data_IF_867254011567
#
_entry.id   IF_867254011567
#
_cell.length_a   1.000
_cell.length_b   1.000
_cell.length_c   1.000
_cell.angle_alpha   90.00
_cell.angle_beta   90.00
_cell.angle_gamma   90.00
#
_symmetry.space_group_name_H-M   'P 1'
#
loop_
_entity.id
_entity.type
_entity.pdbx_description
1 polymer ?
#
# COMPACT_ATOMS: atom_id res chain seq x y z
N UNK A 1 4.54 -41.49 19.36
CA UNK A 1 4.74 -40.82 17.90
C UNK A 1 4.02 -41.39 16.48
N UNK A 2 2.39 -40.72 16.45
CA UNK A 2 1.96 -40.83 15.31
C UNK A 2 2.10 -39.94 14.72
N UNK A 3 2.90 -39.28 13.40
CA UNK A 3 3.24 -38.28 12.59
C UNK A 3 1.73 -38.36 11.65
N UNK A 4 0.87 -37.45 11.98
CA UNK A 4 -0.02 -36.94 11.59
C UNK A 4 0.38 -36.62 10.03
N UNK A 5 -0.18 -37.49 9.33
CA UNK A 5 0.27 -37.32 7.62
C UNK A 5 -0.32 -35.86 7.37
N UNK A 6 0.54 -35.05 6.72
CA UNK A 6 -0.18 -33.96 6.54
C UNK A 6 -1.31 -34.07 5.25
N UNK A 7 -2.15 -33.43 5.17
CA UNK A 7 -3.35 -33.62 4.26
C UNK A 7 -2.99 -33.99 3.03
N UNK A 8 -3.15 -34.77 2.23
CA UNK A 8 -2.82 -34.60 0.89
C UNK A 8 -3.15 -33.57 0.17
N UNK A 9 -2.31 -32.89 -0.83
CA UNK A 9 -2.42 -31.65 -1.22
C UNK A 9 -3.19 -31.77 -2.37
N UNK A 10 -4.35 -30.77 -1.87
CA UNK A 10 -5.66 -30.49 -2.82
C UNK A 10 -5.04 -30.31 -4.55
N UNK A 11 -5.94 -31.71 -5.56
CA UNK A 11 -5.39 -30.91 -6.56
C UNK A 11 -5.76 -29.53 -7.52
N UNK A 12 -5.44 -29.18 -8.13
CA UNK A 12 -5.60 -27.83 -8.88
C UNK A 12 -7.08 -27.76 -9.52
N UNK A 13 -7.89 -27.00 -9.33
CA UNK A 13 -9.32 -27.00 -10.08
C UNK A 13 -8.83 -25.97 -11.37
N UNK A 14 -10.32 -26.06 -12.04
CA UNK A 14 -10.11 -25.21 -13.42
C UNK A 14 -10.28 -23.91 -12.46
N UNK A 15 -10.97 -23.76 -11.84
CA UNK A 15 -11.09 -21.80 -11.05
C UNK A 15 -9.72 -21.51 -10.75
N UNK A 16 -8.63 -22.64 -9.58
CA UNK A 16 -7.51 -22.13 -9.46
C UNK A 16 -6.54 -21.29 -10.78
N UNK A 17 -6.66 -22.53 -11.93
CA UNK A 17 -6.47 -22.35 -13.35
C UNK A 17 -6.14 -21.07 -14.08
N UNK A 18 -7.76 -20.30 -13.68
CA UNK A 18 -8.63 -19.45 -13.98
C UNK A 18 -7.60 -18.00 -13.16
N UNK A 19 -7.74 -18.20 -11.78
CA UNK A 19 -7.13 -17.39 -11.08
C UNK A 19 -5.57 -17.22 -10.88
N UNK A 20 -4.45 -18.06 -11.07
CA UNK A 20 -3.58 -18.38 -11.57
C UNK A 20 -2.99 -17.47 -13.14
N UNK A 21 -3.49 -18.13 -14.29
CA UNK A 21 -3.44 -16.98 -15.25
C UNK A 21 -3.70 -16.05 -15.15
N UNK A 22 -4.59 -15.37 -14.42
CA UNK A 22 -5.06 -13.73 -13.84
C UNK A 22 -3.77 -13.29 -13.13
N UNK A 23 -3.30 -13.91 -12.08
CA UNK A 23 -1.86 -13.48 -11.46
C UNK A 23 -1.03 -13.23 -12.48
N UNK A 24 -0.87 -14.21 -13.14
CA UNK A 24 0.21 -14.00 -14.31
C UNK A 24 -0.12 -12.90 -15.04
N UNK A 25 -1.05 -12.49 -15.73
CA UNK A 25 -1.33 -11.34 -16.49
C UNK A 25 -1.49 -10.01 -15.39
N UNK A 26 -1.76 -10.08 -13.95
CA UNK A 26 -1.51 -8.60 -13.31
C UNK A 26 0.02 -8.95 -13.38
N UNK A 27 1.01 -9.56 -12.93
CA UNK A 27 2.31 -9.70 -12.96
C UNK A 27 2.83 -8.56 -14.28
N UNK A 28 2.71 -9.17 -15.68
CA UNK A 28 2.52 -8.91 -16.93
C UNK A 28 2.09 -7.56 -16.96
N UNK A 29 1.14 -7.32 -16.45
CA UNK A 29 0.78 -5.65 -16.60
C UNK A 29 0.83 -4.93 -15.79
N UNK A 30 1.25 -5.31 -14.05
CA UNK A 30 2.56 -4.36 -13.35
C UNK A 30 3.82 -5.03 -13.03
N UNK A 31 4.71 -4.61 -13.55
CA UNK A 31 6.04 -4.73 -13.41
C UNK A 31 6.39 -4.54 -11.77
N UNK A 32 5.91 -3.44 -11.30
CA UNK A 32 6.06 -3.09 -10.10
C UNK A 32 5.77 -4.01 -9.05
N UNK A 33 4.22 -4.83 -9.19
CA UNK A 33 3.46 -5.93 -8.00
C UNK A 33 5.29 -7.00 -8.19
N UNK A 34 5.72 -7.62 -9.49
CA UNK A 34 6.54 -8.29 -9.41
C UNK A 34 7.84 -8.16 -8.54
N UNK A 35 7.87 -6.69 -8.86
CA UNK A 35 9.05 -6.70 -7.73
C UNK A 35 8.81 -6.79 -6.39
N UNK A 36 7.46 -6.43 -5.73
CA UNK A 36 6.70 -6.23 -4.61
C UNK A 36 6.98 -7.96 -4.15
N UNK A 37 6.75 -9.26 -4.84
CA UNK A 37 6.51 -10.51 -4.85
C UNK A 37 7.80 -10.90 -4.94
N UNK A 38 8.91 -10.13 -5.36
CA UNK A 38 10.42 -10.87 -5.48
C UNK A 38 10.50 -11.71 -6.56
N UNK A 39 9.76 -11.04 -7.58
CA UNK A 39 10.08 -12.35 -8.98
C UNK A 39 11.12 -11.24 -9.84
N UNK A 40 11.77 -12.04 -9.99
CA UNK A 40 12.86 -11.52 -11.36
C UNK A 40 12.65 -10.73 -12.68
N UNK A 41 12.83 -10.55 -13.52
CA UNK A 41 13.42 -10.68 -14.95
C UNK A 41 12.07 -9.07 -15.47
N UNK A 42 12.01 -8.24 -14.56
CA UNK A 42 11.43 -7.00 -14.75
C UNK A 42 11.65 -5.93 -13.82
N UNK A 43 12.50 -5.91 -13.27
CA UNK A 43 13.63 -4.87 -12.02
C UNK A 43 13.46 -3.39 -12.75
N UNK A 44 13.45 -2.91 -13.39
CA UNK A 44 13.46 -1.77 -14.05
C UNK A 44 11.83 -1.27 -14.39
N UNK A 45 11.19 -1.73 -14.99
CA UNK A 45 9.60 -1.62 -15.33
C UNK A 45 8.89 -1.11 -14.44
N UNK A 46 8.02 -0.59 -14.93
CA UNK A 46 6.45 0.19 -14.12
C UNK A 46 5.37 -0.09 -15.04
N UNK A 47 4.52 -0.63 -14.81
CA UNK A 47 3.07 -0.55 -15.43
C UNK A 47 2.57 0.84 -16.05
N UNK A 48 1.67 0.75 -16.80
CA UNK A 48 1.44 1.55 -18.30
C UNK A 48 0.41 2.31 -16.99
N UNK A 49 0.69 3.56 -16.44
CA UNK A 49 -0.40 4.26 -15.81
C UNK A 49 -0.85 5.64 -16.83
N UNK A 50 -0.74 5.13 -17.94
CA UNK A 50 -1.88 6.24 -19.09
C UNK A 50 -3.18 5.33 -19.33
N UNK A 51 -4.59 6.50 -19.85
CA UNK A 51 -6.02 6.02 -20.44
C UNK A 51 -5.32 4.31 -20.81
N UNK A 52 -4.80 4.36 -21.60
CA UNK A 52 -4.58 2.99 -22.42
C UNK A 52 -4.23 1.94 -21.50
N UNK A 53 -3.30 1.91 -20.45
CA UNK A 53 -2.84 1.05 -19.60
C UNK A 53 -3.66 0.54 -18.48
N UNK A 54 -4.80 1.65 -18.33
CA UNK A 54 -5.67 1.44 -16.89
C UNK A 54 -6.91 0.77 -17.60
N UNK A 55 -7.49 1.08 -19.35
CA UNK A 55 -8.56 0.22 -20.15
C UNK A 55 -7.97 -1.15 -20.04
N UNK A 56 -6.41 -1.31 -20.49
CA UNK A 56 -5.94 -2.30 -20.35
C UNK A 56 -6.02 -3.75 -19.47
N UNK A 57 -5.87 -2.74 -18.16
CA UNK A 57 -6.14 -3.34 -17.17
C UNK A 57 -7.44 -3.98 -17.05
N UNK A 58 -8.45 -3.08 -17.05
CA UNK A 58 -10.11 -3.54 -17.16
C UNK A 58 -10.15 -4.13 -18.20
N UNK A 59 -9.71 -4.57 -19.36
CA UNK A 59 -9.91 -5.28 -20.54
C UNK A 59 -9.40 -6.89 -19.86
N UNK A 60 -8.40 -6.99 -19.64
CA UNK A 60 -8.20 -7.96 -18.48
C UNK A 60 -9.01 -8.70 -17.62
N UNK A 61 -9.15 -7.66 -16.87
CA UNK A 61 -10.07 -8.22 -15.87
C UNK A 61 -11.87 -8.75 -15.86
N UNK A 62 -12.07 -8.15 -17.16
CA UNK A 62 -13.11 -8.51 -18.17
C UNK A 62 -13.26 -9.93 -18.11
N UNK A 63 -11.74 -10.10 -19.09
CA UNK A 63 -11.87 -11.61 -19.63
C UNK A 63 -11.69 -12.62 -18.51
N UNK A 64 -11.09 -12.30 -17.53
CA UNK A 64 -11.12 -13.49 -16.61
C UNK A 64 -12.40 -13.32 -15.54
N UNK A 65 -13.50 -12.47 -15.26
CA UNK A 65 -14.58 -12.90 -14.69
C UNK A 65 -15.46 -13.71 -15.77
N UNK A 66 -15.17 -13.53 -17.50
CA UNK A 66 -16.37 -13.98 -18.16
C UNK A 66 -15.39 -15.14 -18.24
N UNK A 67 -14.04 -16.05 -17.87
CA UNK A 67 -13.38 -17.28 -17.90
C UNK A 67 -14.31 -18.23 -16.62
N UNK A 68 -14.41 -17.43 -15.80
CA UNK A 68 -14.95 -17.63 -14.28
C UNK A 68 -16.53 -18.02 -14.19
N UNK A 69 -17.22 -17.26 -15.80
CA UNK A 69 -18.93 -16.75 -15.44
C UNK A 69 -19.59 -18.70 -15.87
N UNK A 70 -18.84 -19.43 -16.71
CA UNK A 70 -19.55 -20.98 -16.78
C UNK A 70 -19.06 -21.92 -16.32
N UNK A 71 -17.98 -21.65 -15.18
CA UNK A 71 -17.40 -23.26 -13.79
C UNK A 71 -17.83 -23.02 -12.67
N UNK A 72 -18.51 -24.23 -12.45
CA UNK A 72 -18.77 -24.85 -11.65
C UNK A 72 -17.97 -24.75 -9.86
N UNK A 73 -17.83 -24.54 -9.06
CA UNK A 73 -17.35 -24.94 -7.94
C UNK A 73 -17.16 -26.65 -7.39
N UNK A 74 -16.25 -27.22 -7.72
CA UNK A 74 -15.77 -28.52 -7.17
C UNK A 74 -15.83 -28.91 -5.46
N UNK A 75 -15.46 -27.73 -5.26
CA UNK A 75 -15.27 -27.79 -3.85
C UNK A 75 -15.48 -26.58 -2.76
N UNK A 76 -15.44 -26.49 -1.70
CA UNK A 76 -15.86 -25.27 -0.86
C UNK A 76 -14.83 -24.03 -1.37
N UNK A 77 -13.33 -24.33 -1.62
CA UNK A 77 -12.43 -23.32 -1.39
C UNK A 77 -12.65 -22.76 -2.96
N UNK A 78 -13.14 -23.51 -4.17
CA UNK A 78 -13.31 -22.87 -5.34
C UNK A 78 -14.71 -22.09 -5.17
N UNK A 79 -15.65 -22.05 -4.43
CA UNK A 79 -16.57 -21.22 -3.98
C UNK A 79 -16.16 -19.42 -3.65
N UNK A 80 -15.46 -20.19 -2.62
CA UNK A 80 -15.04 -19.04 -1.94
C UNK A 80 -14.11 -18.41 -2.80
N UNK A 81 -12.99 -19.19 -3.96
CA UNK A 81 -12.58 -18.59 -5.04
C UNK A 81 -13.51 -17.46 -5.67
N UNK A 82 -14.61 -18.01 -6.05
CA UNK A 82 -15.40 -17.83 -7.38
C UNK A 82 -16.06 -16.59 -6.60
N UNK A 83 -16.50 -16.46 -5.16
CA UNK A 83 -17.24 -15.61 -4.71
C UNK A 83 -16.15 -14.18 -4.24
N UNK A 84 -14.93 -14.21 -3.77
CA UNK A 84 -13.65 -13.39 -4.07
C UNK A 84 -13.29 -12.31 -5.40
N UNK A 85 -13.19 -13.42 -6.54
CA UNK A 85 -12.89 -13.08 -7.46
C UNK A 85 -13.74 -11.79 -8.32
N UNK A 86 -15.06 -12.32 -8.12
CA UNK A 86 -16.56 -12.08 -8.71
C UNK A 86 -16.61 -10.44 -7.83
N UNK A 87 -16.11 -10.61 -6.90
CA UNK A 87 -16.79 -9.20 -5.68
C UNK A 87 -15.31 -8.48 -6.03
N UNK A 88 -14.21 -8.97 -5.86
CA UNK A 88 -13.02 -7.76 -6.15
C UNK A 88 -12.76 -7.67 -7.47
N UNK A 89 -12.83 -7.88 -8.69
CA UNK A 89 -12.52 -7.52 -10.03
C UNK A 89 -14.20 -7.03 -10.19
N UNK A 90 -15.01 -7.96 -10.18
CA UNK A 90 -16.02 -6.59 -10.41
C UNK A 90 -16.32 -5.42 -9.77
N UNK A 91 -16.35 -5.34 -8.66
CA UNK A 91 -15.80 -4.06 -7.74
C UNK A 91 -14.58 -2.94 -9.10
N UNK A 92 -13.70 -3.32 -9.65
CA UNK A 92 -12.81 -2.73 -9.77
C UNK A 92 -12.91 -2.45 -11.39
N UNK A 93 -14.36 -3.08 -12.33
CA UNK A 93 -14.91 -2.66 -13.21
C UNK A 93 -15.49 -1.17 -12.89
N UNK A 94 -16.58 -1.59 -11.86
CA UNK A 94 -17.35 -0.34 -11.52
C UNK A 94 -16.34 1.16 -10.86
N UNK A 95 -15.39 0.92 -10.46
CA UNK A 95 -14.57 1.91 -10.07
C UNK A 95 -13.95 2.51 -11.57
N UNK A 96 -13.66 1.34 -12.64
CA UNK A 96 -13.36 2.07 -14.10
C UNK A 96 -14.05 2.63 -14.70
N UNK A 97 -15.26 2.08 -14.83
CA UNK A 97 -16.78 2.83 -14.99
C UNK A 97 -17.08 4.10 -14.15
N UNK A 98 -16.83 4.68 -13.28
CA UNK A 98 -17.04 5.62 -12.79
C UNK A 98 -16.07 6.59 -13.35
N UNK A 99 -14.87 5.82 -13.79
CA UNK A 99 -13.46 7.09 -14.34
C UNK A 99 -12.93 7.96 -13.32
N UNK A 100 -13.26 7.22 -12.55
CA UNK A 100 -12.46 7.86 -11.03
C UNK A 100 -10.80 7.49 -10.82
N UNK A 101 -10.66 5.95 -11.58
CA UNK A 101 -9.37 5.84 -11.31
C UNK A 101 -8.50 6.18 -11.92
N UNK A 102 -8.69 6.84 -13.16
CA UNK A 102 -8.12 8.14 -13.86
C UNK A 102 -7.51 9.34 -12.80
N UNK A 103 -8.47 9.56 -12.30
CA UNK A 103 -8.35 10.92 -10.95
C UNK A 103 -7.30 10.26 -9.65
N UNK A 104 -7.05 9.43 -9.82
CA UNK A 104 -6.49 8.86 -7.94
C UNK A 104 -5.27 10.18 -8.02
N UNK A 105 -5.30 10.52 -7.06
CA UNK A 105 -4.53 11.17 -6.39
C UNK A 105 -4.68 11.79 -5.37
N UNK A 106 -3.92 11.24 -3.95
CA UNK A 106 -3.86 11.62 -2.34
C UNK A 106 -2.69 11.41 -2.01
N UNK A 107 -2.67 12.20 -1.01
CA UNK A 107 -1.05 12.27 -0.16
C UNK A 107 -0.87 11.26 0.19
N UNK A 108 -1.00 10.13 -0.07
CA UNK A 108 -0.55 8.54 0.90
C UNK A 108 -0.71 7.39 -0.25
N UNK A 109 -1.36 7.36 -1.04
CA UNK A 109 -0.95 5.84 -1.62
C UNK A 109 -2.21 6.10 -3.34
N UNK A 110 -1.05 6.90 -4.00
CA UNK A 110 -1.21 7.33 -5.14
C UNK A 110 -0.06 7.05 -6.30
N UNK A 111 -0.20 7.14 -8.01
CA UNK A 111 0.79 6.92 -8.42
C UNK A 111 1.86 7.67 -8.20
N UNK A 112 2.08 8.87 -7.75
CA UNK A 112 2.93 9.79 -7.46
C UNK A 112 3.52 9.46 -6.15
N UNK A 113 3.17 8.85 -5.35
CA UNK A 113 3.86 7.82 -3.93
C UNK A 113 4.56 6.39 -4.56
N UNK A 114 3.55 5.52 -5.51
CA UNK A 114 3.99 4.29 -5.46
C UNK A 114 4.87 4.37 -6.42
N UNK A 115 5.48 5.27 -7.70
CA UNK A 115 6.47 5.53 -8.55
C UNK A 115 8.01 5.82 -7.73
N UNK A 116 7.76 6.40 -6.39
CA UNK A 116 8.78 6.79 -5.71
C UNK A 116 8.76 5.25 -4.78
N UNK A 117 7.84 4.78 -3.90
CA UNK A 117 8.15 4.08 -2.93
C UNK A 117 8.63 2.46 -3.49
N UNK A 118 8.81 1.79 -4.92
CA UNK A 118 9.34 0.94 -5.36
C UNK A 118 10.85 0.73 -5.01
N UNK A 119 11.28 1.95 -5.49
CA UNK A 119 12.84 1.83 -4.77
C UNK A 119 13.96 1.58 -3.35
N UNK A 120 12.52 1.61 -2.32
CA UNK A 120 12.99 0.84 -1.32
C UNK A 120 12.94 -0.41 -0.89
N UNK A 121 12.40 -0.95 -1.84
CA UNK A 121 12.40 -2.82 -2.35
C UNK A 121 13.26 -3.07 -2.67
N UNK A 122 14.46 -2.22 -3.58
CA UNK A 122 15.36 -2.46 -4.10
C UNK A 122 16.38 -3.02 -3.82
N UNK A 123 17.24 -4.11 -3.54
CA UNK A 123 18.28 -4.59 -3.28
C UNK A 123 19.33 -3.35 -3.85
N UNK A 124 20.86 -3.88 -3.11
CA UNK A 124 21.98 -2.35 -3.06
C UNK A 124 23.23 -3.30 -3.05
N UNK A 125 23.09 -4.53 -2.50
CA UNK A 125 24.47 -5.07 -2.73
C UNK A 125 25.17 -5.32 -3.54
N UNK A 126 24.88 -5.48 -4.54
CA UNK A 126 25.90 -5.40 -6.19
C UNK A 126 25.57 -4.69 -7.18
N UNK A 127 26.63 -4.97 -7.85
CA UNK A 127 26.59 -3.70 -9.27
C UNK A 127 25.47 -3.51 -9.89
N UNK A 128 24.95 -5.22 -10.54
CA UNK A 128 23.89 -5.21 -11.09
C UNK A 128 22.89 -4.80 -10.30
N UNK A 129 22.50 -4.63 -9.15
CA UNK A 129 21.43 -4.28 -8.17
C UNK A 129 21.38 -2.69 -8.76
N UNK A 130 22.04 -2.23 -8.36
CA UNK A 130 22.55 -0.54 -8.54
C UNK A 130 22.26 -0.03 -10.19
N UNK A 131 22.65 -1.28 -11.06
CA UNK A 131 22.34 -0.69 -12.49
C UNK A 131 20.70 -1.12 -12.55
N UNK A 132 19.94 -2.18 -12.29
CA UNK A 132 18.71 -2.21 -11.96
C UNK A 132 17.98 -0.84 -11.30
N UNK A 133 18.59 0.10 -10.06
CA UNK A 133 18.06 1.18 -9.39
C UNK A 133 18.00 2.37 -10.85
N UNK A 134 19.45 2.30 -11.35
CA UNK A 134 19.65 3.33 -12.25
C UNK A 134 18.39 3.15 -13.60
N UNK A 135 17.92 1.78 -14.05
CA UNK A 135 17.14 2.06 -14.79
C UNK A 135 16.04 1.98 -14.74
N UNK A 136 15.33 1.90 -13.86
CA UNK A 136 14.11 1.75 -13.07
C UNK A 136 14.12 4.23 -12.89
N UNK A 137 15.02 4.31 -12.48
CA UNK A 137 14.99 5.70 -12.51
C UNK A 137 14.68 6.56 -13.64
N UNK A 138 15.69 5.92 -14.75
CA UNK A 138 15.40 6.15 -16.23
C UNK A 138 14.00 6.37 -16.41
N UNK A 139 13.59 4.76 -16.25
CA UNK A 139 11.72 4.62 -16.64
C UNK A 139 10.90 5.81 -15.62
N UNK A 140 11.04 6.10 -14.95
CA UNK A 140 10.54 7.73 -13.98
C UNK A 140 9.58 8.36 -15.07
N UNK A 141 10.34 9.02 -16.32
CA UNK A 141 9.70 9.78 -16.67
C UNK A 141 8.74 8.96 -17.76
N UNK A 142 8.46 8.00 -17.76
CA UNK A 142 7.98 7.08 -18.62
C UNK A 142 6.20 7.10 -18.03
N UNK A 143 6.66 6.68 -16.57
CA UNK A 143 5.60 6.45 -16.00
C UNK A 143 4.85 7.47 -15.62
N UNK A 144 5.56 8.58 -14.88
CA UNK A 144 5.18 10.04 -14.60
C UNK A 144 4.37 10.71 -15.99
N UNK A 145 4.47 10.51 -17.08
CA UNK A 145 3.97 10.98 -18.05
C UNK A 145 2.76 10.38 -18.65
N UNK A 146 2.58 8.93 -18.06
CA UNK A 146 1.18 8.10 -18.36
C UNK A 146 0.12 8.78 -17.65
N UNK A 147 0.79 8.73 -15.86
CA UNK A 147 -0.25 9.32 -15.07
C UNK A 147 -0.56 10.96 -15.38
N UNK A 148 0.22 12.02 -15.75
CA UNK A 148 0.10 13.14 -16.55
C UNK A 148 -1.44 12.80 -17.48
N UNK A 149 -1.14 11.87 -18.30
CA UNK A 149 -2.78 11.87 -19.38
C UNK A 149 -3.37 11.64 -18.38
N UNK A 150 -3.60 10.23 -17.73
CA UNK A 150 -4.48 10.14 -17.18
C UNK A 150 -5.48 11.07 -16.22
N UNK A 151 -4.47 11.94 -15.34
CA UNK A 151 -5.32 13.04 -14.63
C UNK A 151 -5.74 13.78 -15.53
N UNK A 152 -5.19 14.40 -16.70
CA UNK A 152 -5.23 15.43 -18.02
C UNK A 152 -6.49 14.76 -18.43
N UNK A 153 -6.98 13.89 -18.75
CA UNK A 153 -8.08 13.21 -19.06
C UNK A 153 -9.13 13.17 -18.20
N UNK A 154 -9.06 12.62 -16.84
CA UNK A 154 -9.89 12.59 -15.85
C UNK A 154 -10.59 14.67 -15.53
N UNK A 155 -10.02 15.15 -15.64
CA UNK A 155 -9.88 16.99 -15.47
C UNK A 155 -11.04 17.00 -16.80
N UNK A 156 -10.92 16.60 -17.85
CA UNK A 156 -11.61 17.09 -19.05
C UNK A 156 -12.87 16.27 -18.96
N UNK A 157 -12.75 15.09 -18.27
CA UNK A 157 -14.22 14.71 -17.70
C UNK A 157 -14.86 15.10 -16.42
N UNK A 158 -14.27 16.34 -15.97
CA UNK A 158 -14.93 16.67 -14.83
C UNK A 158 -14.53 16.44 -13.70
N UNK A 159 -13.24 15.08 -13.63
CA UNK A 159 -13.25 14.75 -12.45
C UNK A 159 -11.84 14.89 -11.97
N UNK A 160 -11.62 15.78 -10.55
CA UNK A 160 -10.27 16.35 -10.09
C UNK A 160 -10.36 16.05 -8.77
N UNK A 161 -9.33 15.71 -8.29
CA UNK A 161 -9.09 15.91 -7.03
C UNK A 161 -8.83 17.18 -6.02
N UNK A 162 -9.54 16.69 -4.71
CA UNK A 162 -9.80 18.00 -3.79
C UNK A 162 -8.54 19.07 -4.22
N UNK A 163 -8.46 20.64 -4.24
CA UNK A 163 -7.23 21.32 -4.35
C UNK A 163 -6.16 20.74 -2.94
N UNK A 164 -6.49 20.63 -1.80
CA UNK A 164 -5.78 20.21 -0.38
C UNK A 164 -4.63 19.05 -1.35
N UNK A 165 -5.46 17.81 -1.51
CA UNK A 165 -4.72 16.70 -1.99
C UNK A 165 -3.49 17.03 -2.99
N UNK A 166 -4.13 17.64 -4.14
CA UNK A 166 -3.03 18.51 -5.29
C UNK A 166 -2.09 18.85 -5.05
N UNK A 167 -2.12 20.41 -3.70
CA UNK A 167 -1.22 20.85 -2.94
C UNK A 167 -0.27 20.19 -1.97
N UNK A 168 -1.11 19.13 -1.42
CA UNK A 168 0.17 18.01 -0.58
C UNK A 168 1.06 17.18 -1.92
N UNK A 169 0.39 16.81 -3.12
CA UNK A 169 1.40 16.09 -3.83
C UNK A 169 2.40 16.89 -4.37
N UNK A 170 1.93 18.45 -4.93
CA UNK A 170 2.84 18.94 -4.90
C UNK A 170 3.78 19.11 -4.34
N UNK A 171 3.77 19.35 -2.94
CA UNK A 171 4.73 19.49 -2.04
C UNK A 171 5.92 18.65 -1.75
N UNK A 172 5.39 17.09 -1.92
CA UNK A 172 5.82 15.80 -1.85
C UNK A 172 6.45 15.49 -2.85
N UNK A 173 6.10 15.98 -4.02
CA UNK A 173 6.52 15.80 -5.46
C UNK A 173 7.88 16.64 -5.95
N UNK A 174 7.62 17.96 -5.26
CA UNK A 174 8.92 19.32 -5.07
C UNK A 174 10.08 18.64 -3.96
N UNK A 175 9.93 17.73 -2.71
CA UNK A 175 10.81 17.22 -1.97
C UNK A 175 11.66 16.15 -2.89
N UNK A 176 10.91 15.14 -3.79
CA UNK A 176 11.49 14.32 -3.82
C UNK A 176 12.01 14.54 -4.86
N UNK A 177 12.23 15.87 -6.17
CA UNK A 177 12.64 16.10 -7.11
C UNK A 177 14.04 17.29 -6.38
N UNK A 178 14.11 17.49 -5.05
CA UNK A 178 14.81 18.24 -4.98
C UNK A 178 16.48 17.89 -4.98
N UNK A 179 17.52 19.29 -4.69
CA UNK A 179 19.01 18.98 -5.08
C UNK A 179 19.24 17.97 -3.76
N UNK A 180 18.72 18.15 -2.45
CA UNK A 180 19.10 17.16 -1.12
C UNK A 180 17.31 16.18 -1.25
N UNK A 181 16.67 16.30 -2.26
CA UNK A 181 15.88 15.17 -2.67
C UNK A 181 16.39 13.65 -2.17
N UNK A 182 15.63 13.11 -2.28
CA UNK A 182 15.12 11.45 -2.56
C UNK A 182 15.97 10.86 -3.80
N UNK A 183 15.67 11.16 -4.89
CA UNK A 183 16.77 10.84 -5.91
C UNK A 183 18.40 11.18 -6.31
N UNK A 184 18.42 12.13 -5.55
CA UNK A 184 19.92 12.58 -5.05
C UNK A 184 20.51 12.00 -4.00
N UNK A 185 19.89 12.39 -3.10
CA UNK A 185 20.56 11.20 -2.26
C UNK A 185 20.99 9.80 -2.48
N UNK A 186 19.87 8.99 -3.29
CA UNK A 186 19.98 7.39 -3.57
C UNK A 186 21.10 7.81 -4.38
N UNK A 187 21.41 8.47 -5.46
CA UNK A 187 22.59 8.28 -6.42
C UNK A 187 23.59 8.66 -5.61
N UNK A 188 23.76 9.54 -4.72
CA UNK A 188 24.79 10.10 -3.80
C UNK A 188 25.58 8.56 -2.45
N UNK A 189 24.42 8.43 -2.33
CA UNK A 189 24.52 7.12 -1.05
C UNK A 189 24.79 5.55 -1.99
N UNK A 190 24.88 5.29 -3.12
CA UNK A 190 25.39 4.66 -3.62
C UNK A 190 26.65 4.09 -3.25
N UNK A 191 26.58 2.08 -2.85
CA UNK A 191 27.36 1.93 -1.94
C UNK A 191 26.99 0.05 -2.26
N UNK A 192 27.90 -0.48 -2.25
CA UNK A 192 28.03 -1.71 -1.84
C UNK A 192 29.25 -2.55 -0.84
N UNK A 193 29.19 -3.66 -0.48
CA UNK A 193 29.65 -4.12 0.64
C UNK A 193 31.52 -3.79 0.17
N UNK A 194 31.96 -3.73 -0.85
CA UNK A 194 33.32 -4.02 -1.14
C UNK A 194 33.47 -2.15 -1.38
N UNK A 195 32.67 -1.13 -1.11
CA UNK A 195 32.97 0.20 -1.33
C UNK A 195 31.96 0.98 -2.45
N UNK A 196 31.98 1.97 -2.74
CA UNK A 196 31.51 2.87 -3.81
C UNK A 196 31.43 2.22 -4.86
N UNK A 197 30.03 2.58 -5.39
CA UNK A 197 29.92 1.71 -7.09
C UNK A 197 31.21 2.36 -7.48
N UNK A 198 31.53 1.18 -9.14
CA UNK A 198 31.99 2.12 -9.93
C UNK A 198 32.00 3.00 -10.95
N UNK A 199 32.21 3.88 -11.19
CA UNK A 199 32.17 5.18 -12.18
C UNK A 199 31.38 4.54 -12.88
N UNK A 200 31.11 4.04 -13.60
CA UNK A 200 30.14 3.64 -15.14
C UNK A 200 28.91 3.35 -14.60
N UNK A 201 28.80 2.92 -13.62
CA UNK A 201 27.27 2.42 -12.83
C UNK A 201 27.13 3.62 -11.60
N UNK A 202 28.18 4.55 -11.47
CA UNK A 202 27.72 5.99 -10.67
C UNK A 202 27.25 6.78 -11.79
N UNK A 203 27.92 7.25 -13.06
CA UNK A 203 27.27 7.46 -14.20
C UNK A 203 25.63 7.46 -14.48
N UNK A 204 25.45 6.15 -14.85
CA UNK A 204 23.99 5.23 -15.24
C UNK A 204 23.14 6.65 -13.47
N UNK A 205 23.32 6.07 -12.39
CA UNK A 205 22.49 6.02 -11.36
C UNK A 205 22.42 7.64 -11.31
N UNK A 206 23.42 8.72 -11.49
CA UNK A 206 23.47 10.29 -11.70
C UNK A 206 22.59 10.63 -13.01
N UNK A 207 22.82 10.16 -14.36
CA UNK A 207 21.57 10.47 -15.34
C UNK A 207 20.07 10.12 -15.15
N UNK A 208 20.02 8.84 -14.68
CA UNK A 208 18.91 8.08 -13.95
C UNK A 208 17.69 8.99 -12.75
N UNK A 209 18.78 9.52 -12.01
CA UNK A 209 18.47 10.00 -10.90
C UNK A 209 17.83 11.82 -11.40
N UNK A 210 18.73 12.10 -12.34
CA UNK A 210 18.19 13.57 -13.18
C UNK A 210 17.27 13.37 -14.02
N UNK A 211 16.93 12.09 -14.62
CA UNK A 211 15.98 12.10 -15.07
C UNK A 211 14.17 11.96 -14.67
N UNK A 212 14.75 11.07 -13.28
CA UNK A 212 13.49 11.30 -11.95
C UNK A 212 13.08 12.29 -11.78
N UNK A 213 14.04 12.81 -11.13
CA UNK A 213 13.84 14.44 -10.82
C UNK A 213 13.31 15.62 -11.40
N UNK A 214 13.46 15.36 -13.00
CA UNK A 214 12.98 15.85 -13.89
C UNK A 214 11.57 15.97 -14.11
N UNK A 215 11.17 14.80 -14.38
CA UNK A 215 9.86 14.12 -14.44
C UNK A 215 9.20 14.46 -13.23
N UNK A 216 9.46 14.21 -11.90
CA UNK A 216 8.91 14.76 -10.87
C UNK A 216 8.53 16.41 -10.63
N UNK A 217 9.62 17.22 -11.10
CA UNK A 217 9.12 18.93 -11.70
C UNK A 217 8.30 18.89 -12.47
N UNK A 218 7.96 18.04 -13.66
CA UNK A 218 7.32 17.93 -14.86
C UNK A 218 5.74 17.62 -13.97
N UNK A 219 5.72 16.61 -13.30
CA UNK A 219 4.25 16.47 -12.42
C UNK A 219 4.35 17.54 -11.72
N UNK A 220 4.79 18.21 -10.75
CA UNK A 220 4.69 19.22 -9.72
C UNK A 220 3.77 20.52 -10.38
N UNK A 221 4.78 20.60 -11.52
CA UNK A 221 3.99 22.10 -12.91
C UNK A 221 3.17 22.02 -13.62
N UNK A 222 2.71 20.18 -13.81
CA UNK A 222 1.09 19.88 -14.12
C UNK A 222 0.61 20.10 -13.47
N UNK A 223 0.57 19.58 -11.52
CA UNK A 223 -0.16 19.91 -10.93
C UNK A 223 -0.53 21.31 -10.40
N UNK A 224 0.49 21.78 -10.93
CA UNK A 224 0.30 23.84 -10.48
C UNK A 224 -0.87 24.61 -11.63
N UNK A 225 -0.28 24.51 -12.67
CA UNK A 225 -0.75 25.19 -13.81
C UNK A 225 -2.09 24.53 -14.41
N UNK A 226 -2.37 23.70 -14.24
CA UNK A 226 -2.90 22.52 -15.25
C UNK A 226 -4.25 22.42 -14.38
N UNK A 227 -3.79 21.21 -12.85
CA UNK A 227 -4.96 20.63 -12.58
C UNK A 227 -5.44 21.07 -11.31
N UNK A 228 -4.85 22.41 -10.32
CA UNK A 228 -4.63 22.97 -9.18
C UNK A 228 -5.96 24.04 -9.84
N UNK A 229 -5.75 25.14 -10.52
CA UNK A 229 -6.89 25.80 -11.11
C UNK A 229 -8.35 25.05 -11.28
N UNK A 230 -8.11 23.54 -11.43
CA UNK A 230 -9.35 23.29 -12.34
C UNK A 230 -10.11 22.30 -10.62
N UNK A 231 -9.46 22.04 -9.33
CA UNK A 231 -9.57 21.06 -8.49
C UNK A 231 -10.74 21.84 -7.42
N UNK A 232 -11.52 21.11 -6.98
CA UNK A 232 -12.58 21.75 -5.94
C UNK A 232 -12.14 22.07 -4.50
N UNK A 233 -12.58 23.18 -4.20
CA UNK A 233 -12.34 23.54 -2.95
C UNK A 233 -13.17 22.48 -1.85
N UNK A 234 -14.24 22.11 -2.12
CA UNK A 234 -14.86 20.65 -1.35
C UNK A 234 -14.10 19.49 -1.26
N UNK A 235 -13.64 18.98 -0.14
CA UNK A 235 -12.88 17.70 0.11
C UNK A 235 -13.54 16.81 0.19
N UNK A 236 -15.54 16.77 0.16
CA UNK A 236 -16.23 15.74 -0.04
C UNK A 236 -16.20 15.48 -0.75
N UNK A 237 -15.80 13.77 -1.12
CA UNK A 237 -16.05 13.02 -2.85
C UNK A 237 -17.74 12.42 -2.98
N UNK A 238 -18.94 12.66 -1.77
CA UNK A 238 -20.14 12.45 -2.16
C UNK A 238 -20.29 11.31 -2.09
N UNK A 239 -21.83 10.66 -2.04
CA UNK A 239 -22.45 9.19 -1.70
C UNK A 239 -21.40 8.15 -2.35
N UNK A 240 -21.64 7.96 -4.12
CA UNK A 240 -21.04 7.49 -4.85
C UNK A 240 -20.44 7.06 -5.06
N UNK A 241 -19.10 8.15 -4.96
CA UNK A 241 -17.94 7.31 -5.00
C UNK A 241 -17.53 7.55 -3.26
N UNK A 242 -17.75 7.32 -2.25
CA UNK A 242 -17.68 6.80 -1.20
C UNK A 242 -18.07 5.29 -0.83
N UNK A 243 -18.86 5.08 -1.69
CA UNK A 243 -19.92 3.49 -1.78
C UNK A 243 -18.72 2.99 -2.23
N UNK A 244 -18.68 3.31 -3.36
CA UNK A 244 -17.14 2.52 -4.14
C UNK A 244 -16.34 2.30 -3.13
N UNK A 245 -15.10 3.05 -2.89
CA UNK A 245 -14.31 3.13 -2.29
C UNK A 245 -14.28 2.36 -0.49
N UNK A 246 -15.39 2.88 -0.14
CA UNK A 246 -15.53 2.43 0.96
C UNK A 246 -15.95 0.50 0.61
N UNK A 247 -16.29 -0.01 -0.28
CA UNK A 247 -16.25 -1.75 -0.69
C UNK A 247 -14.87 -1.89 -0.97
N UNK A 248 -14.00 -1.30 -1.78
CA UNK A 248 -12.73 -1.69 -1.86
C UNK A 248 -11.90 -1.96 -0.47
N UNK A 249 -12.12 -1.35 0.59
CA UNK A 249 -11.06 -1.65 1.96
C UNK A 249 -12.47 -2.52 2.67
N UNK A 250 -13.35 -2.24 2.84
CA UNK A 250 -14.34 -3.53 3.11
C UNK A 250 -14.60 -4.72 2.54
N UNK A 251 -14.63 -5.00 1.74
CA UNK A 251 -15.33 -6.31 1.04
C UNK A 251 -16.73 -6.53 1.29
N UNK A 252 -17.42 -5.32 1.63
CA UNK A 252 -18.56 -5.30 1.63
C UNK A 252 -19.52 -3.86 1.34
N UNK A 253 -21.05 -3.59 1.07
CA UNK A 253 -21.41 -2.56 0.97
C UNK A 253 -22.47 -2.33 1.99
N UNK A 254 -22.12 -1.63 2.83
CA UNK A 254 -22.85 -1.28 4.08
C UNK A 254 -23.31 0.15 4.28
N UNK A 255 -24.36 -0.77 4.99
CA UNK A 255 -25.46 1.36 4.71
C UNK A 255 -24.73 2.45 5.20
N UNK A 256 -23.98 3.30 4.90
CA UNK A 256 -23.15 4.40 5.18
C UNK A 256 -23.95 4.95 6.47
N UNK A 257 -25.03 5.14 6.27
CA UNK A 257 -26.10 5.98 7.47
C UNK A 257 -26.19 5.20 8.96
N UNK A 258 -26.95 4.03 8.70
CA UNK A 258 -26.78 3.09 9.43
C UNK A 258 -25.06 2.84 10.16
N UNK A 259 -24.09 3.18 9.60
CA UNK A 259 -22.71 2.44 9.88
C UNK A 259 -22.19 3.59 10.76
N UNK A 260 -22.55 4.88 10.18
CA UNK A 260 -22.32 6.62 10.96
C UNK A 260 -23.35 6.45 12.44
N UNK A 261 -24.41 6.22 12.02
CA UNK A 261 -25.11 6.14 13.72
C UNK A 261 -24.16 4.84 14.34
N UNK A 262 -24.29 3.97 14.13
CA UNK A 262 -23.17 2.65 15.27
C UNK A 262 -22.18 3.48 15.34
N UNK A 263 -21.11 4.27 14.49
CA UNK A 263 -19.99 4.82 14.55
C UNK A 263 -20.10 6.17 16.13
N UNK A 264 -20.78 6.65 16.03
CA UNK A 264 -21.42 7.28 17.33
C UNK A 264 -21.36 7.08 18.53
N UNK A 265 -22.90 6.17 18.10
CA UNK A 265 -22.91 5.23 19.90
C UNK A 265 -21.79 4.54 19.83
N UNK A 266 -20.88 3.97 19.37
CA UNK A 266 -19.28 3.09 19.63
C UNK A 266 -18.54 3.92 20.27
N UNK A 267 -18.28 5.69 19.69
CA UNK A 267 -17.54 6.52 20.27
C UNK A 267 -18.00 6.45 21.68
N UNK A 268 -19.23 6.72 21.67
CA UNK A 268 -19.91 7.36 23.12
C UNK A 268 -19.54 5.92 24.41
N UNK A 269 -19.81 4.81 23.41
CA UNK A 269 -19.63 3.42 24.56
C UNK A 269 -18.02 3.76 25.02
N UNK A 270 -17.24 3.65 23.70
CA UNK A 270 -15.75 3.84 24.25
C UNK A 270 -15.36 4.53 24.99
N UNK A 271 -15.96 6.14 24.83
CA UNK A 271 -15.63 7.46 25.86
C UNK A 271 -15.85 7.02 26.98
N UNK A 272 -17.11 6.58 27.81
CA UNK A 272 -17.64 6.01 28.96
C UNK A 272 -16.41 4.88 29.61
N UNK A 273 -16.22 3.57 29.23
CA UNK A 273 -15.20 2.85 29.23
C UNK A 273 -13.71 3.38 29.35
N UNK A 274 -13.52 4.62 29.10
CA UNK A 274 -11.88 5.32 29.26
C UNK A 274 -12.26 6.18 30.51
N UNK A 275 -13.88 6.39 30.83
CA UNK A 275 -14.08 7.49 31.88
C UNK A 275 -14.17 6.24 33.78
N UNK A 276 -13.87 5.19 32.94
CA UNK A 276 -14.23 4.04 34.31
C UNK A 276 -12.63 3.40 34.28
N UNK A 277 -11.96 3.44 33.54
CA UNK A 277 -10.50 3.28 33.61
C UNK A 277 -9.67 4.13 34.03
N UNK A 278 -10.26 5.53 33.96
CA UNK A 278 -9.78 6.63 34.75
C UNK A 278 -9.76 6.67 36.23
N UNK A 279 -11.00 6.25 36.57
CA UNK A 279 -11.60 6.30 37.99
C UNK A 279 -11.14 5.06 38.93
N UNK A 280 -10.54 4.18 37.95
CA UNK A 280 -9.56 2.25 38.12
C UNK A 280 -8.15 3.11 38.53
N UNK A 281 -7.83 3.96 37.90
CA UNK A 281 -5.93 4.12 37.77
C UNK A 281 -6.17 5.81 39.06
N UNK A 282 -7.24 6.34 39.05
CA UNK A 282 -6.87 7.53 40.45
C UNK A 282 -8.45 7.44 40.23
N UNK A 283 -9.06 7.23 41.96
CA UNK A 283 -10.80 8.03 41.70
C UNK A 283 -11.31 9.20 41.81
N UNK A 284 -11.99 9.50 41.27
CA UNK A 284 -12.67 10.73 40.55
C UNK A 284 -11.49 11.48 39.88
N UNK A 285 -10.72 10.48 39.05
CA UNK A 285 -9.73 11.22 37.77
C UNK A 285 -10.87 11.49 36.34
N UNK A 286 -10.76 12.08 35.42
CA UNK A 286 -11.30 12.13 34.25
C UNK A 286 -9.51 11.25 33.51
N UNK A 287 -10.43 11.60 32.10
CA UNK A 287 -9.40 11.09 30.98
C UNK A 287 -8.02 12.07 31.00
N UNK A 288 -8.34 12.43 30.97
CA UNK A 288 -7.00 13.41 30.71
C UNK A 288 -5.61 13.37 31.80
N UNK A 289 -6.32 13.41 32.91
CA UNK A 289 -5.49 13.67 34.24
C UNK A 289 -4.74 12.58 34.14
N UNK A 290 -5.57 11.07 34.08
CA UNK A 290 -5.47 9.83 34.60
C UNK A 290 -4.00 9.22 33.53
N UNK A 291 -4.32 9.74 32.14
CA UNK A 291 -3.40 9.34 31.11
C UNK A 291 -1.97 10.10 31.22
N UNK A 292 -2.04 11.50 32.04
CA UNK A 292 -1.14 12.23 32.74
C UNK A 292 -0.31 11.41 33.90
N UNK A 293 -0.97 10.86 34.56
CA UNK A 293 -0.53 10.10 35.48
C UNK A 293 0.50 8.97 34.89
N UNK A 294 -0.09 7.66 34.04
CA UNK A 294 0.01 7.00 33.25
C UNK A 294 1.61 7.25 32.77
N UNK A 295 1.84 7.87 31.90
CA UNK A 295 2.65 8.36 30.94
C UNK A 295 3.84 9.13 31.87
N UNK A 296 3.59 9.14 32.88
CA UNK A 296 4.41 10.11 33.73
C UNK A 296 5.01 9.31 35.02
N UNK A 297 4.38 8.17 35.07
CA UNK A 297 4.46 7.04 36.01
C UNK A 297 5.92 6.15 35.31
N UNK A 298 7.17 6.18 36.46
CA UNK A 298 8.65 5.74 36.19
C UNK A 298 8.25 4.06 35.61
N UNK A 299 7.39 3.88 36.24
CA UNK A 299 6.90 2.26 36.32
C UNK A 299 6.54 1.51 35.40
N UNK A 300 6.06 2.93 34.20
CA UNK A 300 5.76 2.44 32.64
C UNK A 300 5.91 2.93 31.59
N UNK A 301 7.87 3.60 31.90
CA UNK A 301 8.69 3.78 31.02
C UNK A 301 9.87 2.72 30.96
N UNK A 302 10.17 2.74 29.81
CA UNK A 302 11.11 1.58 29.45
C UNK A 302 12.54 2.90 28.68
N UNK A 303 13.50 2.25 29.04
CA UNK A 303 14.88 2.97 28.89
C UNK A 303 15.76 2.04 27.84
N UNK A 304 15.65 2.51 26.82
CA UNK A 304 16.55 1.93 25.23
C UNK A 304 15.79 0.87 25.02
N UNK A 305 15.81 0.62 23.19
CA UNK A 305 15.39 -0.05 22.12
C UNK A 305 15.67 -1.63 22.75
N UNK A 306 16.53 -1.12 23.59
CA UNK A 306 16.45 -3.69 23.88
C UNK A 306 15.28 -3.82 25.17
N UNK A 307 15.17 -2.68 25.90
CA UNK A 307 14.82 -3.17 27.12
C UNK A 307 12.77 -3.16 26.36
N UNK A 308 12.78 -1.84 25.37
CA UNK A 308 11.32 -2.06 24.78
C UNK A 308 11.17 -3.69 24.03
N UNK A 309 12.34 -4.05 23.11
CA UNK A 309 11.66 -5.25 22.16
C UNK A 309 11.95 -6.23 23.29
N UNK A 310 12.53 -6.30 24.48
CA UNK A 310 12.44 -7.33 25.30
C UNK A 310 11.17 -7.47 25.87
N UNK A 311 10.49 -6.62 26.42
CA UNK A 311 9.44 -6.09 26.58
C UNK A 311 7.91 -6.52 25.91
N UNK A 312 8.36 -6.35 24.63
CA UNK A 312 7.30 -7.48 23.34
C UNK A 312 7.64 -8.46 22.74
N UNK A 313 8.79 -9.01 23.40
CA UNK A 313 8.96 -9.77 23.11
C UNK A 313 7.91 -11.42 24.12
N UNK A 314 8.09 -10.46 25.41
CA UNK A 314 7.95 -11.26 26.67
C UNK A 314 6.19 -11.29 26.54
N UNK A 315 5.60 -10.20 25.80
CA UNK A 315 4.40 -10.09 25.90
C UNK A 315 4.04 -10.92 24.59
N UNK A 316 4.53 -10.99 23.59
CA UNK A 316 4.40 -12.04 21.99
C UNK A 316 4.17 -13.43 22.98
N UNK A 317 5.24 -13.52 23.38
CA UNK A 317 5.31 -14.93 23.66
C UNK A 317 4.73 -15.71 24.60
N UNK A 318 4.23 -14.89 25.71
CA UNK A 318 3.17 -14.61 27.08
C UNK A 318 1.63 -15.26 26.00
N UNK A 319 1.61 -14.14 24.98
CA UNK A 319 -0.08 -14.20 24.25
C UNK A 319 -0.29 -15.42 23.37
N UNK A 320 1.05 -15.65 23.00
CA UNK A 320 1.14 -17.34 21.84
C UNK A 320 0.92 -18.52 22.82
N UNK A 321 1.69 -18.24 24.27
CA UNK A 321 1.53 -19.50 25.41
C UNK A 321 0.05 -19.68 25.71
N UNK A 322 -0.54 -18.85 26.01
CA UNK A 322 -1.77 -18.36 26.83
C UNK A 322 -2.43 -19.02 25.64
N UNK A 323 -2.73 -18.73 24.24
CA UNK A 323 -3.91 -18.50 23.46
C UNK A 323 -3.59 -19.83 22.61
N UNK A 324 -1.92 -20.81 22.28
CA UNK A 324 -2.36 -21.85 21.35
C UNK A 324 -2.94 -23.17 22.36
N UNK A 325 -3.94 -23.77 21.39
CA UNK A 325 -4.53 -24.96 21.97
C UNK A 325 -5.57 -24.54 23.20
N UNK A 326 -5.93 -23.16 23.37
CA UNK A 326 -7.13 -23.05 24.01
C UNK A 326 -8.43 -21.99 23.18
N UNK A 327 -7.56 -20.92 22.32
CA UNK A 327 -8.32 -20.24 21.92
C UNK A 327 -8.22 -20.36 20.06
N UNK A 328 -6.55 -20.98 19.57
CA UNK A 328 -6.29 -20.61 18.65
C UNK A 328 -5.51 -22.05 18.42
N UNK A 329 -5.47 -22.71 16.95
CA UNK A 329 -4.28 -23.42 16.64
C UNK A 329 -3.59 -22.75 16.26
N UNK A 330 -2.22 -22.77 17.09
CA UNK A 330 -0.72 -21.60 16.46
C UNK A 330 -0.07 -23.26 16.52
N UNK A 331 0.52 -23.73 14.96
CA UNK A 331 1.22 -24.65 14.25
C UNK A 331 2.77 -24.00 14.79
N UNK A 332 3.53 -24.99 15.59
CA UNK A 332 4.82 -24.81 16.53
C UNK A 332 6.04 -23.55 15.46
N UNK A 333 5.78 -24.32 14.28
CA UNK A 333 6.31 -22.84 13.40
C UNK A 333 6.05 -21.23 13.39
N UNK A 334 4.32 -21.22 13.67
CA UNK A 334 4.20 -20.01 13.81
C UNK A 334 3.86 -19.34 15.22
N UNK A 335 4.48 -19.95 15.83
CA UNK A 335 5.10 -19.67 17.77
C UNK A 335 5.72 -18.97 17.88
N UNK A 336 6.98 -18.62 16.71
CA UNK A 336 7.54 -17.99 16.91
C UNK A 336 7.78 -16.78 16.47
N UNK A 337 7.85 -15.56 16.92
CA UNK A 337 6.93 -14.24 16.88
C UNK A 337 8.61 -13.44 16.94
N UNK A 338 9.57 -12.99 16.23
CA UNK A 338 10.72 -12.31 16.73
C UNK A 338 10.45 -10.66 16.53
N UNK A 339 10.58 -9.76 17.83
CA UNK A 339 10.22 -8.39 17.83
C UNK A 339 11.70 -7.55 17.87
N UNK A 340 11.44 -6.16 16.75
CA UNK A 340 12.40 -6.11 16.06
C UNK A 340 12.52 -4.61 16.65
N UNK A 341 13.44 -3.84 15.96
CA UNK A 341 13.57 -2.34 16.62
C UNK A 341 13.48 -2.33 14.85
N UNK A 342 12.69 -1.26 14.14
CA UNK A 342 12.52 -0.43 12.60
C UNK A 342 13.98 -0.12 12.30
N UNK A 343 14.44 -0.30 11.34
CA UNK A 343 15.57 0.36 10.64
C UNK A 343 15.62 1.74 10.46
N UNK A 344 13.91 2.34 10.07
CA UNK A 344 13.59 4.00 9.73
C UNK A 344 13.41 4.78 10.86
N UNK A 345 13.14 5.50 11.07
CA UNK A 345 12.69 6.60 11.88
C UNK A 345 11.50 7.62 11.19
N UNK A 346 10.83 7.36 9.72
CA UNK A 346 9.83 7.72 9.01
C UNK A 346 8.82 7.03 9.40
N UNK A 347 8.07 6.96 10.29
CA UNK A 347 6.50 6.71 10.19
C UNK A 347 5.75 8.04 9.67
N UNK A 348 4.40 7.10 8.67
CA UNK A 348 4.15 8.18 7.62
C UNK A 348 2.97 8.85 8.68
#
# INVERSE_FOLDING_TARGET
MTTESAPAARPYSAIDAVADDYTDTLIRLDPSFATTLGLPGHETEYPDYSPAGIAGFAAETRKALAALAGLAPQDDVDAVTLDAMRERLGLQLEIHESGWDEAELNNIASPAQDIRAIFDLMPTETAEHWEHIAGRARNVPGALRGYIESLRQARDAGKVAAARQVSIVIEQTTKYAADDGFFAKLAAGARTADGPVDAAVQEKLDAGAAAARGAYRELAEFLRTELLPAAPQQDAVGRERYALASRSFLGAAVDLGETYAWGVQELDRLIAEQEKVASIIKPGAGIEEAKEILNNDPARQLKGTAALRDWMQELSDKAVADLAGVHFDIPDVMKKLECLIAPTDEGG
#
